data_IF_078273776985
#
_entry.id   IF_078273776985
#
_cell.length_a   1.000
_cell.length_b   1.000
_cell.length_c   1.000
_cell.angle_alpha   90.00
_cell.angle_beta   90.00
_cell.angle_gamma   90.00
#
_symmetry.space_group_name_H-M   'P 1'
#
loop_
_entity.id
_entity.type
_entity.pdbx_description
1 polymer ?
#
# COMPACT_ATOMS: atom_id res chain seq x y z
N UNK A 1 5.33 14.21 -3.80
CA UNK A 1 4.12 13.44 -2.78
C UNK A 1 5.59 12.53 -1.64
N UNK A 2 5.72 12.64 -0.53
CA UNK A 2 6.71 12.16 0.10
C UNK A 2 5.81 10.60 0.53
N UNK A 3 6.89 10.16 1.32
CA UNK A 3 6.42 8.35 1.68
C UNK A 3 5.48 8.69 3.27
N UNK A 4 5.57 9.79 3.86
CA UNK A 4 4.71 9.69 4.93
C UNK A 4 3.16 10.03 4.33
N UNK A 5 3.18 11.29 3.29
CA UNK A 5 2.08 11.49 2.28
C UNK A 5 0.95 10.19 1.72
N UNK A 6 1.99 9.23 1.18
CA UNK A 6 1.69 7.90 0.08
C UNK A 6 0.45 7.09 1.49
N UNK A 7 1.70 6.73 2.66
CA UNK A 7 1.36 6.14 3.45
C UNK A 7 -0.24 6.75 4.01
N UNK A 8 -0.29 7.77 4.24
CA UNK A 8 -1.88 8.65 4.95
C UNK A 8 -2.69 8.56 3.51
N UNK A 9 -2.50 8.67 2.99
CA UNK A 9 -3.47 8.70 1.84
C UNK A 9 -3.89 7.10 1.24
N UNK A 10 -2.93 6.25 1.76
CA UNK A 10 -3.01 4.80 0.82
C UNK A 10 -4.13 4.04 2.08
N UNK A 11 -3.74 4.16 3.60
CA UNK A 11 -4.27 3.77 4.69
C UNK A 11 -5.85 4.17 4.65
N UNK A 12 -5.90 5.78 4.71
CA UNK A 12 -6.97 6.33 4.51
C UNK A 12 -8.15 5.77 3.41
N UNK A 13 -7.62 5.29 1.95
CA UNK A 13 -8.33 5.22 1.07
C UNK A 13 -8.81 3.39 1.19
N UNK A 14 -7.94 2.95 1.40
CA UNK A 14 -8.17 0.95 2.07
C UNK A 14 -8.99 1.10 2.82
N UNK A 15 -8.68 1.86 4.22
CA UNK A 15 -9.68 1.51 5.27
C UNK A 15 -11.18 2.59 4.94
N UNK A 16 -11.48 3.31 4.30
CA UNK A 16 -12.70 3.95 3.79
C UNK A 16 -13.54 3.14 2.65
N UNK A 17 -12.72 2.37 2.04
CA UNK A 17 -13.40 1.32 1.25
C UNK A 17 -13.63 -0.01 1.93
N UNK A 18 -13.08 -0.14 2.96
CA UNK A 18 -13.42 -1.16 4.14
C UNK A 18 -12.31 -2.48 3.42
N UNK A 19 -11.26 -2.45 2.53
CA UNK A 19 -10.18 -3.29 2.57
C UNK A 19 -9.10 -3.15 3.57
N UNK A 20 -9.60 -4.45 4.35
CA UNK A 20 -8.43 -5.46 5.37
C UNK A 20 -6.89 -4.96 4.86
N UNK A 21 -6.07 -3.90 5.51
CA UNK A 21 -4.98 -4.23 5.11
C UNK A 21 -3.90 -3.84 6.58
N UNK A 22 -2.83 -3.99 6.19
CA UNK A 22 -1.82 -3.21 7.34
C UNK A 22 -0.49 -2.74 6.80
N UNK A 23 0.42 -1.90 7.17
CA UNK A 23 1.96 -1.59 6.99
C UNK A 23 2.69 -3.02 7.02
N UNK A 24 3.27 -3.18 5.97
CA UNK A 24 4.82 -3.97 6.03
C UNK A 24 5.69 -3.32 5.72
N UNK A 25 7.03 -3.96 5.56
CA UNK A 25 8.07 -3.63 4.31
C UNK A 25 8.88 -2.97 5.41
N UNK A 26 9.83 -1.74 4.83
CA UNK A 26 10.97 -1.41 5.08
C UNK A 26 10.39 -0.01 6.22
N UNK A 27 8.89 0.84 5.83
CA UNK A 27 8.55 1.56 6.52
C UNK A 27 8.01 0.91 8.37
N UNK A 28 7.21 0.14 8.17
CA UNK A 28 7.30 -0.95 9.13
C UNK A 28 8.18 -1.06 10.10
N UNK A 29 9.75 -1.65 9.61
CA UNK A 29 10.75 -1.95 10.73
C UNK A 29 11.21 -0.99 10.85
N UNK A 30 11.15 0.99 10.15
CA UNK A 30 11.57 1.60 10.86
C UNK A 30 10.66 2.07 11.71
N UNK A 31 9.19 2.03 12.00
CA UNK A 31 8.71 2.40 13.53
C UNK A 31 8.91 1.28 14.00
N UNK A 32 9.74 0.69 14.02
CA UNK A 32 10.10 -0.41 15.29
C UNK A 32 11.30 0.01 15.58
N UNK A 33 12.07 0.92 15.23
CA UNK A 33 13.60 1.33 15.52
C UNK A 33 14.38 0.79 14.74
N UNK A 34 14.44 -0.40 13.72
CA UNK A 34 15.27 -0.46 12.71
C UNK A 34 15.86 0.48 11.72
N UNK A 35 16.61 0.89 11.36
CA UNK A 35 16.96 1.78 10.55
C UNK A 35 17.14 0.85 9.64
N UNK A 36 16.31 1.65 8.19
CA UNK A 36 16.37 0.70 6.97
C UNK A 36 15.49 2.22 6.10
N UNK A 37 16.17 2.49 5.22
CA UNK A 37 15.73 2.86 3.97
C UNK A 37 14.82 2.55 3.61
N UNK A 38 13.91 2.98 2.37
CA UNK A 38 12.87 2.55 1.93
C UNK A 38 12.38 3.18 0.70
N UNK A 39 12.09 3.04 -0.71
CA UNK A 39 11.51 4.26 -1.66
C UNK A 39 10.42 3.81 -1.92
N UNK A 40 9.15 3.39 -1.26
CA UNK A 40 8.28 2.77 -1.09
C UNK A 40 7.07 2.31 -0.20
N UNK A 41 6.22 1.95 -0.41
CA UNK A 41 5.08 1.30 1.31
C UNK A 41 4.23 0.03 0.90
N UNK A 42 4.17 -0.37 1.55
CA UNK A 42 3.88 -1.70 1.42
C UNK A 42 2.56 -2.49 2.42
N UNK A 43 2.06 -2.71 1.63
CA UNK A 43 0.49 -3.40 2.28
C UNK A 43 -0.30 -4.75 2.01
N UNK A 44 -0.07 -5.53 2.61
CA UNK A 44 -0.77 -6.90 2.33
C UNK A 44 -2.08 -6.26 2.63
N UNK A 45 -2.85 -7.28 1.72
CA UNK A 45 -4.41 -6.81 1.75
C UNK A 45 -4.91 -8.85 1.70
N UNK A 46 -6.08 -9.16 1.75
CA UNK A 46 -6.81 -10.08 1.43
C UNK A 46 -6.59 -10.62 -0.45
N UNK A 47 -6.33 -11.61 -0.55
CA UNK A 47 -6.49 -12.21 -1.67
C UNK A 47 -8.24 -11.99 -2.17
N UNK A 48 -8.62 -12.20 -2.02
CA UNK A 48 -10.08 -11.62 -2.16
C UNK A 48 -10.19 -10.37 -2.63
N UNK A 49 -9.95 -9.28 -1.56
CA UNK A 49 -10.09 -7.98 -2.01
C UNK A 49 -9.02 -7.15 -2.74
N UNK A 50 -8.50 -8.18 -3.47
CA UNK A 50 -7.24 -7.71 -4.26
C UNK A 50 -7.55 -7.04 -5.72
N UNK A 51 -8.81 -7.25 -6.22
CA UNK A 51 -9.25 -6.38 -7.49
C UNK A 51 -9.86 -5.01 -6.30
N UNK A 52 -10.22 -4.88 -5.73
CA UNK A 52 -10.92 -3.76 -4.80
C UNK A 52 -9.68 -2.50 -4.59
N UNK A 53 -8.93 -3.64 -3.69
CA UNK A 53 -7.56 -2.85 -3.31
C UNK A 53 -6.99 -1.84 -4.71
N UNK A 54 -7.25 -2.62 -5.67
CA UNK A 54 -6.65 -2.01 -7.67
C UNK A 54 -7.50 -0.92 -7.55
N UNK A 55 -8.40 -1.43 -7.58
CA UNK A 55 -9.50 0.32 -8.33
C UNK A 55 -9.46 1.39 -6.88
N UNK A 56 -9.46 0.66 -5.64
CA UNK A 56 -9.07 2.25 -4.63
C UNK A 56 -7.74 2.96 -5.18
N UNK A 57 -6.66 2.46 -5.74
CA UNK A 57 -5.46 3.01 -6.17
C UNK A 57 -5.28 3.77 -7.63
N UNK A 58 -6.39 3.20 -8.20
CA UNK A 58 -6.62 3.94 -9.27
C UNK A 58 -7.19 4.85 -9.15
N UNK A 59 -8.54 4.91 -8.41
CA UNK A 59 -9.14 6.35 -8.18
C UNK A 59 -8.39 6.88 -7.07
N UNK A 60 -7.61 6.96 -6.82
CA UNK A 60 -6.42 7.84 -6.26
C UNK A 60 -5.20 8.51 -7.21
N UNK A 61 -5.32 7.99 -8.71
CA UNK A 61 -4.84 8.74 -9.45
C UNK A 61 -3.24 7.45 -9.86
N UNK A 62 -3.04 6.69 -8.98
CA UNK A 62 -1.70 5.68 -9.51
C UNK A 62 -1.46 4.74 -10.60
N UNK A 63 -1.18 4.46 -10.89
CA UNK A 63 -0.96 3.49 -12.14
C UNK A 63 -0.16 1.95 -11.91
N UNK A 64 -1.18 1.12 -12.16
CA UNK A 64 -0.29 -0.33 -12.15
C UNK A 64 1.12 -0.36 -13.06
N UNK A 65 2.09 -0.33 -12.56
CA UNK A 65 3.66 -0.76 -12.47
C UNK A 65 3.71 -2.13 -13.20
N UNK A 66 3.59 -2.62 -12.27
CA UNK A 66 3.42 -4.26 -12.26
C UNK A 66 2.66 -5.28 -11.27
N UNK A 67 2.26 -6.45 -12.31
CA UNK A 67 1.10 -7.03 -11.64
C UNK A 67 1.77 -8.64 -12.24
N UNK A 68 1.47 -9.42 -10.78
CA UNK A 68 1.65 -10.84 -10.61
C UNK A 68 0.49 -10.98 -9.53
N UNK A 69 0.80 -13.03 -10.01
CA UNK A 69 -0.06 -13.60 -8.89
C UNK A 69 -0.09 -13.01 -6.99
N UNK A 70 1.12 -12.62 -7.08
CA UNK A 70 1.60 -12.53 -5.50
C UNK A 70 1.85 -10.78 -5.20
N UNK A 71 2.06 -9.86 -6.47
CA UNK A 71 2.03 -8.72 -6.14
C UNK A 71 1.99 -7.45 -7.07
N UNK A 72 1.09 -6.92 -6.64
CA UNK A 72 0.82 -5.25 -7.49
C UNK A 72 1.27 -4.55 -6.98
N UNK A 73 1.92 -3.52 -8.12
CA UNK A 73 2.63 -2.52 -7.65
C UNK A 73 2.07 -1.17 -8.62
N UNK A 74 1.78 0.17 -7.98
CA UNK A 74 1.31 1.03 -8.35
C UNK A 74 1.81 2.10 -8.24
#
# INVERSE_FOLDING_TARGET
>A
MTLRETLSRAHKALGDAGVDHALIGGLALALWGLNRSTGDVDFPVEAAQRPEAEEVFKNLGFQVYASSVEVLQL
#
